data_IF_631339667009
#
_entry.id   IF_631339667009
#
_cell.length_a   1.000
_cell.length_b   1.000
_cell.length_c   1.000
_cell.angle_alpha   90.00
_cell.angle_beta   90.00
_cell.angle_gamma   90.00
#
_symmetry.space_group_name_H-M   'P 1'
#
loop_
_entity.id
_entity.type
_entity.pdbx_description
1 polymer ?
#
# COMPACT_ATOMS: atom_id res chain seq x y z
N UNK A 1 0.08 -10.67 -4.53
CA UNK A 1 1.17 -10.80 -3.33
C UNK A 1 0.84 -9.42 -2.54
N UNK A 2 1.27 -8.44 -2.69
CA UNK A 2 0.58 -6.62 -2.09
C UNK A 2 -0.41 -7.39 -0.62
N UNK A 3 -1.89 -7.88 -1.50
CA UNK A 3 -3.05 -7.77 -0.65
C UNK A 3 -2.59 -8.73 0.21
N UNK A 4 -1.89 -9.92 0.39
CA UNK A 4 -1.96 -11.20 0.98
C UNK A 4 -1.08 -10.18 2.15
N UNK A 5 -0.29 -10.01 2.31
CA UNK A 5 1.12 -9.11 2.63
C UNK A 5 0.32 -7.92 3.99
N UNK A 6 -0.58 -6.98 3.37
CA UNK A 6 -1.32 -6.38 4.14
C UNK A 6 -2.00 -7.03 4.73
N UNK A 7 -3.01 -8.21 4.36
CA UNK A 7 -4.06 -8.93 5.03
C UNK A 7 -2.80 -9.42 6.46
N UNK A 8 -2.13 -10.41 6.30
CA UNK A 8 -1.19 -11.04 7.06
C UNK A 8 -1.15 -9.86 8.16
N UNK A 9 -0.34 -8.93 7.80
CA UNK A 9 -0.35 -7.63 8.91
C UNK A 9 -1.55 -7.24 9.27
N UNK A 10 -2.75 -7.89 9.43
CA UNK A 10 -3.86 -7.11 9.99
C UNK A 10 -4.86 -5.59 9.18
N UNK A 11 -4.00 -5.51 8.01
CA UNK A 11 -4.34 -4.31 7.42
C UNK A 11 -6.04 -4.78 6.94
N UNK A 12 -6.76 -3.88 6.82
CA UNK A 12 -7.76 -4.11 6.65
C UNK A 12 -8.16 -3.57 4.77
N UNK A 13 -8.33 -4.76 4.37
CA UNK A 13 -8.91 -4.44 2.13
C UNK A 13 -9.90 -3.64 2.60
N UNK A 14 -10.39 -2.29 1.54
CA UNK A 14 -11.38 -1.71 1.36
C UNK A 14 -12.84 -2.91 1.07
N UNK A 15 -13.77 -2.31 1.64
CA UNK A 15 -14.70 -2.98 0.99
C UNK A 15 -16.45 -2.16 1.24
N UNK A 16 -16.15 -1.46 0.57
CA UNK A 16 -17.46 -0.26 -0.24
C UNK A 16 -17.99 -0.01 1.28
N UNK A 17 -17.97 -0.98 2.76
CA UNK A 17 -18.89 -0.41 3.70
C UNK A 17 -17.34 -0.13 5.16
N UNK A 18 -16.40 -0.87 5.21
CA UNK A 18 -15.08 -0.24 5.46
C UNK A 18 -13.82 0.67 4.88
N UNK A 19 -13.61 1.35 5.24
CA UNK A 19 -12.12 1.90 4.86
C UNK A 19 -10.89 1.23 5.11
N UNK A 20 -9.74 1.24 4.50
CA UNK A 20 -8.85 0.42 4.28
C UNK A 20 -8.01 0.91 3.12
N UNK A 21 -7.22 -0.53 2.57
CA UNK A 21 -6.25 -0.33 1.55
C UNK A 21 -6.82 -0.84 0.31
N UNK A 22 -6.59 -0.05 -0.77
CA UNK A 22 -7.01 -0.11 -2.55
C UNK A 22 -5.81 -0.81 -2.79
N UNK A 23 -5.48 -1.30 -3.96
CA UNK A 23 -4.05 -1.86 -4.75
C UNK A 23 -4.98 -1.49 -6.26
N UNK A 24 -4.36 -1.06 -6.96
CA UNK A 24 -4.12 -0.36 -7.84
C UNK A 24 -2.89 -0.72 -8.93
N UNK A 25 -2.98 -0.33 -10.48
CA UNK A 25 -1.77 -0.45 -11.17
C UNK A 25 -0.81 1.15 -10.99
N UNK A 26 0.35 0.96 -10.82
CA UNK A 26 0.89 2.13 -10.83
C UNK A 26 1.19 2.55 -12.18
N UNK A 27 1.76 3.88 -12.12
CA UNK A 27 1.97 3.99 -13.19
C UNK A 27 2.72 4.10 -14.32
N UNK A 28 3.57 3.03 -14.28
CA UNK A 28 4.30 2.13 -14.57
C UNK A 28 3.90 0.41 -14.37
N UNK A 29 3.94 -0.44 -15.56
CA UNK A 29 3.14 -1.24 -15.42
C UNK A 29 4.09 -2.32 -14.47
N UNK A 30 5.08 -2.19 -13.98
CA UNK A 30 6.30 -2.93 -12.93
C UNK A 30 5.81 -2.12 -11.66
N UNK A 31 5.01 -1.13 -10.72
CA UNK A 31 4.81 -0.64 -9.58
C UNK A 31 3.00 -0.54 -9.51
N UNK A 32 3.08 -1.06 -8.38
CA UNK A 32 1.96 -1.05 -7.80
C UNK A 32 1.43 0.35 -6.50
N UNK A 33 0.11 0.78 -6.83
CA UNK A 33 -0.13 1.70 -6.00
C UNK A 33 -1.04 0.80 -4.70
N UNK A 34 -1.14 1.60 -3.40
CA UNK A 34 -1.43 1.00 -2.45
C UNK A 34 -1.88 2.42 -1.99
N UNK A 35 -3.13 2.81 -2.25
CA UNK A 35 -3.72 3.82 -1.78
C UNK A 35 -4.67 3.12 -0.29
N UNK A 36 -4.58 4.52 0.51
CA UNK A 36 -5.54 4.42 1.54
C UNK A 36 -6.39 5.50 1.57
N UNK A 37 -8.41 4.84 1.70
CA UNK A 37 -9.26 5.61 1.84
C UNK A 37 -9.77 6.05 2.70
N UNK A 38 -8.81 6.23 3.65
CA UNK A 38 -9.43 6.93 5.37
C UNK A 38 -9.05 8.62 4.94
N UNK A 39 -10.13 9.28 4.92
CA UNK A 39 -10.49 10.77 4.47
C UNK A 39 -9.84 11.50 5.90
N UNK A 40 -9.61 10.87 6.84
CA UNK A 40 -8.92 11.86 8.41
C UNK A 40 -7.33 11.82 8.15
N UNK A 41 -7.04 13.02 7.46
CA UNK A 41 -5.29 13.01 7.44
C UNK A 41 -4.68 12.42 8.44
N UNK A 42 -4.88 12.31 9.95
CA UNK A 42 -3.98 11.72 11.23
C UNK A 42 -4.25 10.63 11.01
N UNK A 43 -5.33 9.86 10.36
CA UNK A 43 -5.51 8.72 10.17
C UNK A 43 -4.63 7.82 9.63
N UNK A 44 -4.94 8.52 8.55
CA UNK A 44 -3.92 8.13 6.79
C UNK A 44 -2.61 7.89 7.21
N UNK A 45 -1.75 8.74 7.87
CA UNK A 45 -0.26 8.58 8.03
C UNK A 45 -0.31 7.73 8.99
N UNK A 46 -1.10 7.45 9.56
CA UNK A 46 -0.37 5.70 10.50
C UNK A 46 -0.90 4.95 9.79
N UNK A 47 -1.83 4.94 9.14
CA UNK A 47 -1.87 3.42 8.21
C UNK A 47 -1.10 3.34 7.39
N UNK A 48 -0.63 4.38 6.79
CA UNK A 48 0.31 4.29 5.43
C UNK A 48 1.79 3.71 6.10
N UNK A 49 1.72 3.64 7.60
CA UNK A 49 3.32 4.00 7.75
C UNK A 49 2.95 2.21 8.17
N UNK A 50 1.82 1.68 8.63
CA UNK A 50 1.49 0.25 8.97
C UNK A 50 1.90 -0.51 7.50
N UNK A 51 1.17 0.11 6.50
CA UNK A 51 1.33 -0.34 5.25
C UNK A 51 2.71 -0.40 4.53
N UNK A 52 3.30 0.60 4.77
CA UNK A 52 4.73 0.48 4.95
C UNK A 52 5.79 -0.47 5.11
N UNK A 53 5.75 -0.59 6.76
CA UNK A 53 5.90 -1.69 7.34
C UNK A 53 5.74 -2.86 7.21
N UNK A 54 4.42 -3.35 6.91
CA UNK A 54 3.98 -4.55 6.88
C UNK A 54 5.01 -4.93 5.26
N UNK A 55 4.73 -3.73 4.07
CA UNK A 55 5.74 -4.35 2.68
C UNK A 55 7.03 -4.48 2.92
N UNK A 56 7.80 -3.87 3.38
CA UNK A 56 9.03 -3.52 3.55
C UNK A 56 9.75 -4.82 4.43
N UNK A 57 8.86 -4.82 5.42
CA UNK A 57 8.93 -6.63 6.37
C UNK A 57 9.36 -7.84 5.11
N UNK A 58 7.76 -7.34 3.95
CA UNK A 58 7.86 -8.76 3.13
C UNK A 58 8.72 -8.18 1.89
N UNK A 59 10.01 -7.58 2.15
CA UNK A 59 11.27 -7.39 0.80
C UNK A 59 10.69 -6.53 0.02
N UNK A 60 9.39 -5.69 0.15
CA UNK A 60 8.81 -5.13 -1.07
C UNK A 60 9.91 -3.26 -0.92
N UNK A 61 10.04 -2.92 -2.17
CA UNK A 61 10.49 -1.36 -2.07
C UNK A 61 9.55 -0.20 -2.17
N UNK A 62 9.27 0.31 -0.92
CA UNK A 62 8.11 1.20 -0.96
C UNK A 62 8.09 2.60 -1.15
N UNK A 63 8.33 3.37 -1.81
CA UNK A 63 7.82 5.04 -2.54
C UNK A 63 7.09 5.83 -1.67
N UNK A 64 6.87 7.07 -1.81
CA UNK A 64 5.68 8.10 -1.65
C UNK A 64 5.74 8.45 -3.14
N UNK A 65 4.11 8.89 -3.79
CA UNK A 65 4.19 9.66 -4.70
C UNK A 65 4.19 10.91 -4.20
N UNK A 66 4.59 11.75 -4.71
CA UNK A 66 5.08 13.24 -4.20
C UNK A 66 3.42 14.02 -4.53
N UNK A 67 2.63 14.08 -5.18
CA UNK A 67 1.56 14.54 -5.18
C UNK A 67 0.68 14.10 -4.48
N UNK A 68 0.33 12.79 -4.06
CA UNK A 68 -0.68 12.14 -3.46
C UNK A 68 -0.21 11.55 -1.58
N UNK A 69 -0.37 12.23 -0.98
CA UNK A 69 -0.22 11.88 0.40
C UNK A 69 -1.34 10.17 0.80
N UNK A 70 -2.18 9.81 0.18
CA UNK A 70 -2.86 8.63 0.81
C UNK A 70 -2.02 7.54 -0.38
N UNK A 71 -1.38 7.62 -1.11
CA UNK A 71 -0.61 6.56 -1.92
C UNK A 71 0.52 6.44 -1.48
N UNK A 72 0.86 4.95 -1.31
CA UNK A 72 2.48 4.09 -1.60
C UNK A 72 2.90 3.59 -2.74
N UNK A 73 3.91 3.85 -3.80
CA UNK A 73 3.76 3.14 -4.77
C UNK A 73 4.84 2.03 -4.24
N UNK A 74 4.56 0.83 -4.75
CA UNK A 74 5.53 -0.39 -4.18
C UNK A 74 5.61 -1.09 -5.57
N UNK A 75 7.10 -1.56 -5.34
CA UNK A 75 7.55 -2.66 -6.39
C UNK A 75 7.75 -3.88 -5.90
N UNK A 76 7.43 -4.69 -6.27
CA UNK A 76 7.72 -6.37 -6.21
C UNK A 76 8.94 -6.64 -6.01
N UNK A 77 10.04 -7.01 -5.40
CA UNK A 77 11.30 -7.19 -6.12
C UNK A 77 11.17 -8.16 -7.17
N UNK A 78 11.64 -7.68 -7.71
CA UNK A 78 12.58 -8.45 -9.27
C UNK A 78 12.44 -9.76 -9.13
N UNK A 79 11.69 -10.52 -9.16
CA UNK A 79 12.26 -12.25 -9.39
C UNK A 79 12.93 -12.16 -10.93
N UNK A 80 14.20 -11.91 -10.45
CA UNK A 80 14.86 -12.04 -11.45
C UNK A 80 14.75 -13.66 -11.42
N UNK A 81 14.50 -14.51 -12.21
CA UNK A 81 14.53 -15.80 -12.07
C UNK A 81 15.61 -16.64 -13.50
#
# INVERSE_FOLDING_TARGET
MIRQVLRRAGCTEFSGTEDGFVVDHGPNEERLRVVCTIERGTAVQRELRRYRQALTQAGMQVGRLSKDRNTLLVSTPDTTA
#
